data_IF_024988446328
#
_entry.id   IF_024988446328
#
_cell.length_a   1.000
_cell.length_b   1.000
_cell.length_c   1.000
_cell.angle_alpha   90.00
_cell.angle_beta   90.00
_cell.angle_gamma   90.00
#
_symmetry.space_group_name_H-M   'P 1'
#
loop_
_entity.id
_entity.type
_entity.pdbx_description
1 polymer ?
#
# COMPACT_ATOMS: atom_id res chain seq x y z
N UNK A 1 -4.36 10.19 -22.58
CA UNK A 1 -4.50 8.79 -22.70
C UNK A 1 -6.32 8.70 -22.34
N UNK A 2 -6.70 7.98 -22.85
CA UNK A 2 -8.52 7.72 -22.29
C UNK A 2 -7.87 6.59 -21.14
N UNK A 3 -8.28 6.95 -19.94
CA UNK A 3 -7.98 6.10 -18.71
C UNK A 3 -9.77 5.45 -18.41
N UNK A 4 -9.54 3.86 -19.18
CA UNK A 4 -10.31 3.23 -18.87
C UNK A 4 -10.87 2.68 -17.13
N UNK A 5 -11.72 2.53 -16.51
CA UNK A 5 -11.72 1.95 -16.04
C UNK A 5 -11.14 0.81 -15.07
N UNK A 6 -10.76 -0.16 -16.29
CA UNK A 6 -9.63 -1.50 -16.14
C UNK A 6 -8.46 -0.44 -15.76
N UNK A 7 -7.98 0.59 -16.75
CA UNK A 7 -6.69 0.68 -16.92
C UNK A 7 -6.18 1.47 -15.25
N UNK A 8 -6.88 2.10 -14.81
CA UNK A 8 -6.88 2.77 -13.14
C UNK A 8 -6.69 1.50 -12.38
N UNK A 9 -7.69 0.42 -12.38
CA UNK A 9 -7.40 -0.85 -11.63
C UNK A 9 -6.22 -0.87 -11.84
N UNK A 10 -5.89 -1.38 -12.84
CA UNK A 10 -4.41 -2.01 -13.03
C UNK A 10 -3.40 -1.12 -12.34
N UNK A 11 -3.19 0.13 -12.49
CA UNK A 11 -2.39 0.97 -12.30
C UNK A 11 -2.26 1.16 -10.68
N UNK A 12 -3.14 0.79 -10.44
CA UNK A 12 -3.77 1.09 -8.71
C UNK A 12 -3.04 0.10 -7.79
N UNK A 13 -3.51 -1.29 -8.74
CA UNK A 13 -2.83 -2.24 -8.10
C UNK A 13 -1.52 -2.13 -8.07
N UNK A 14 -1.01 -1.88 -9.33
CA UNK A 14 1.06 -1.63 -9.45
C UNK A 14 1.21 -0.71 -8.20
N UNK A 15 0.77 0.43 -8.09
CA UNK A 15 1.38 1.00 -7.54
C UNK A 15 1.49 0.60 -6.07
N UNK A 16 0.53 0.15 -5.35
CA UNK A 16 -0.22 -0.58 -4.20
C UNK A 16 0.66 -1.73 -3.69
N UNK A 17 1.47 -2.36 -4.66
CA UNK A 17 1.95 -3.91 -5.05
C UNK A 17 1.84 -4.48 -3.92
N UNK A 18 0.90 -5.17 -3.60
CA UNK A 18 0.24 -5.97 -2.58
C UNK A 18 1.65 -7.27 -2.25
N UNK A 19 1.96 -7.54 -3.47
CA UNK A 19 3.09 -8.95 -3.87
C UNK A 19 4.26 -8.15 -3.03
N UNK A 20 5.03 -7.15 -3.70
CA UNK A 20 6.34 -6.93 -3.02
C UNK A 20 6.26 -6.25 -1.67
N UNK A 21 5.29 -5.86 -1.15
CA UNK A 21 4.93 -5.56 0.33
C UNK A 21 4.60 -7.33 1.52
N UNK A 22 4.62 -8.06 0.63
CA UNK A 22 4.55 -9.48 1.31
C UNK A 22 6.13 -9.76 2.24
N UNK A 23 6.79 -9.75 1.85
CA UNK A 23 7.95 -9.96 3.38
C UNK A 23 8.28 -8.41 4.57
N UNK A 24 7.56 -7.38 4.00
CA UNK A 24 7.06 -6.06 5.15
C UNK A 24 6.24 -7.10 5.85
N UNK A 25 5.41 -7.50 5.26
CA UNK A 25 4.26 -8.22 6.20
C UNK A 25 4.69 -9.01 7.27
N UNK A 26 5.18 -9.81 6.32
CA UNK A 26 5.79 -11.17 7.30
C UNK A 26 6.76 -10.83 8.19
N UNK A 27 7.90 -9.89 8.11
CA UNK A 27 8.65 -9.18 9.34
C UNK A 27 7.59 -8.37 10.23
N UNK A 28 7.30 -7.58 9.80
CA UNK A 28 5.89 -7.24 10.95
C UNK A 28 5.30 -7.87 11.84
N UNK A 29 5.01 -8.74 10.80
CA UNK A 29 3.65 -9.91 11.91
C UNK A 29 4.65 -10.78 12.53
N UNK A 30 5.95 -10.57 12.45
CA UNK A 30 6.65 -12.11 12.98
C UNK A 30 6.37 -12.36 14.74
N UNK A 31 6.19 -11.30 15.30
CA UNK A 31 5.49 -11.47 16.93
C UNK A 31 4.19 -11.07 17.38
N UNK A 32 3.56 -11.49 16.67
CA UNK A 32 2.32 -11.33 16.18
C UNK A 32 1.69 -12.94 16.33
N UNK A 33 1.00 -13.32 17.20
CA UNK A 33 0.31 -14.54 17.27
C UNK A 33 -0.12 -14.60 15.81
N UNK A 34 -0.50 -16.05 15.08
CA UNK A 34 -0.78 -16.60 14.21
C UNK A 34 -1.85 -16.20 13.89
N UNK A 35 -3.16 -16.14 14.64
CA UNK A 35 -4.68 -16.10 14.68
C UNK A 35 -5.37 -14.60 14.48
N UNK A 36 -4.02 -13.99 15.00
CA UNK A 36 -4.22 -12.40 14.63
C UNK A 36 -3.66 -11.64 13.68
N UNK A 37 -3.04 -12.30 12.87
CA UNK A 37 -2.41 -12.02 12.08
C UNK A 37 -3.20 -11.49 10.44
N UNK A 38 -4.82 -12.33 10.10
CA UNK A 38 -5.25 -11.89 9.44
C UNK A 38 -5.71 -10.73 9.36
N UNK A 39 -6.39 -10.49 10.78
CA UNK A 39 -6.94 -9.35 11.52
C UNK A 39 -6.08 -7.83 11.34
N UNK A 40 -4.83 -8.22 11.07
CA UNK A 40 -4.28 -6.87 11.45
C UNK A 40 -3.56 -6.79 10.25
N UNK A 41 -4.01 -7.14 9.03
CA UNK A 41 -3.80 -7.35 7.40
C UNK A 41 -5.10 -6.56 6.90
N UNK A 42 -5.98 -7.07 7.70
CA UNK A 42 -7.40 -6.40 6.75
C UNK A 42 -7.39 -5.01 8.22
N UNK A 43 -7.17 -4.79 8.73
CA UNK A 43 -7.25 -3.45 9.51
C UNK A 43 -6.22 -2.40 8.76
N UNK A 44 -5.15 -2.80 8.08
CA UNK A 44 -3.80 -2.36 7.75
C UNK A 44 -4.59 -1.77 6.10
N UNK A 45 -5.09 -2.96 5.77
CA UNK A 45 -5.77 -2.72 3.98
C UNK A 45 -6.90 -1.23 4.21
N UNK A 46 -7.50 -1.44 5.20
CA UNK A 46 -9.21 -0.80 6.13
C UNK A 46 -8.77 0.44 5.89
N UNK A 47 -7.28 0.81 7.02
CA UNK A 47 -6.75 1.98 7.28
C UNK A 47 -6.33 2.90 5.39
N UNK A 48 -5.43 2.12 4.95
CA UNK A 48 -5.10 2.40 3.52
C UNK A 48 -6.16 2.72 2.81
N UNK A 49 -7.29 2.35 2.78
CA UNK A 49 -8.67 2.57 1.80
C UNK A 49 -8.83 3.48 2.48
N UNK A 50 -9.49 4.33 3.24
CA UNK A 50 -10.14 4.65 4.27
C UNK A 50 -9.50 6.10 3.58
N UNK A 51 -7.83 5.94 4.00
CA UNK A 51 -7.17 7.17 3.87
C UNK A 51 -6.97 7.41 1.88
N UNK A 52 -6.69 6.79 1.23
CA UNK A 52 -6.85 7.08 -0.19
C UNK A 52 -8.22 7.67 -0.48
N UNK A 53 -9.55 7.07 0.38
CA UNK A 53 -10.96 7.66 -0.51
C UNK A 53 -10.97 8.59 -0.01
N UNK A 54 -10.64 9.01 1.34
CA UNK A 54 -10.55 10.81 1.74
C UNK A 54 -9.66 11.39 0.83
N UNK A 55 -8.36 11.40 0.34
CA UNK A 55 -8.26 12.19 -0.40
C UNK A 55 -8.89 12.13 -2.02
N UNK A 56 -9.05 11.06 -2.18
CA UNK A 56 -10.20 11.34 -3.48
C UNK A 56 -11.27 12.15 -3.38
N UNK A 57 -11.38 12.14 -1.91
CA UNK A 57 -12.55 13.23 -1.98
C UNK A 57 -11.94 14.81 -1.55
N UNK A 58 -11.13 14.69 -0.82
CA UNK A 58 -11.00 15.89 -0.74
C UNK A 58 -9.70 16.41 -1.85
N UNK A 59 -9.16 15.91 -2.17
CA UNK A 59 -8.22 15.86 -2.98
C UNK A 59 -8.12 17.35 -4.07
N UNK A 60 -8.73 17.35 -4.74
CA UNK A 60 -9.63 18.19 -5.69
C UNK A 60 -9.41 19.46 -5.15
N UNK A 61 -10.02 19.75 -4.40
CA UNK A 61 -10.68 20.76 -3.68
C UNK A 61 -9.09 21.43 -2.54
N UNK A 62 -8.31 20.27 -2.37
CA UNK A 62 -7.09 20.94 -1.56
C UNK A 62 -5.97 21.56 -2.54
N UNK A 63 -6.11 20.66 -4.02
CA UNK A 63 -5.21 20.85 -5.07
C UNK A 63 -5.34 22.45 -5.41
N UNK A 64 -6.65 22.80 -5.89
CA UNK A 64 -7.45 23.84 -6.19
C UNK A 64 -7.22 25.12 -5.64
N UNK A 65 -6.91 24.75 -4.02
CA UNK A 65 -6.59 26.00 -3.41
C UNK A 65 -5.01 26.08 -3.35
N UNK A 66 -4.37 25.20 -3.14
CA UNK A 66 -2.75 25.46 -3.22
C UNK A 66 -2.35 26.10 -4.97
N UNK A 67 -3.28 26.38 -5.54
CA UNK A 67 -3.37 26.56 -7.18
C UNK A 67 -2.00 25.52 -7.31
N UNK A 68 -1.93 23.75 -7.28
CA UNK A 68 -1.08 23.88 -8.19
C UNK A 68 -1.81 22.87 -9.58
N UNK A 69 -1.05 22.73 -10.41
CA UNK A 69 -0.84 22.32 -11.87
C UNK A 69 -1.33 21.08 -11.71
N UNK A 70 -1.95 20.36 -12.41
CA UNK A 70 -1.63 18.55 -13.04
C UNK A 70 -0.50 18.33 -13.10
N UNK A 71 0.19 19.16 -13.63
CA UNK A 71 1.48 18.74 -14.20
C UNK A 71 2.38 19.00 -12.67
N UNK A 72 2.65 19.47 -12.46
CA UNK A 72 3.48 19.87 -11.01
C UNK A 72 2.88 18.52 -10.20
N UNK A 73 1.79 18.10 -9.82
CA UNK A 73 1.78 17.20 -9.56
C UNK A 73 2.03 15.67 -9.75
N UNK A 74 2.09 15.66 -11.35
CA UNK A 74 3.00 14.43 -12.10
C UNK A 74 4.23 14.39 -11.56
N UNK A 75 4.79 15.83 -11.82
CA UNK A 75 6.03 15.63 -11.50
C UNK A 75 6.67 15.52 -9.69
N UNK A 76 5.98 15.60 -9.09
CA UNK A 76 6.25 15.85 -7.85
C UNK A 76 5.77 14.02 -7.34
N UNK A 77 4.95 13.48 -8.35
CA UNK A 77 4.63 12.22 -7.97
C UNK A 77 5.89 11.25 -8.41
N UNK A 78 6.20 11.56 -9.55
CA UNK A 78 7.29 11.02 -10.45
C UNK A 78 8.45 11.22 -9.62
N UNK A 79 9.02 12.21 -8.78
CA UNK A 79 10.33 12.63 -8.27
C UNK A 79 9.98 11.54 -6.95
N UNK A 80 8.71 11.55 -6.07
CA UNK A 80 8.74 10.46 -5.08
C UNK A 80 9.01 9.49 -5.37
N UNK A 81 8.25 8.55 -6.39
CA UNK A 81 8.08 7.09 -6.97
C UNK A 81 9.48 6.92 -7.32
N UNK A 82 10.84 7.52 -7.50
CA UNK A 82 12.22 7.87 -8.07
C UNK A 82 12.68 7.68 -7.24
N UNK A 83 12.73 8.20 -6.03
CA UNK A 83 13.37 8.25 -4.84
C UNK A 83 12.60 6.89 -3.51
N UNK A 84 11.58 6.56 -3.52
CA UNK A 84 11.13 4.84 -3.31
C UNK A 84 12.10 3.71 -3.44
N UNK A 85 11.73 3.88 -5.60
CA UNK A 85 12.39 3.24 -6.37
C UNK A 85 14.08 2.99 -6.09
N UNK A 86 14.58 3.99 -5.57
CA UNK A 86 16.22 3.90 -5.18
C UNK A 86 16.24 3.65 -3.59
N UNK A 87 14.89 3.76 -2.93
CA UNK A 87 15.33 3.63 -1.34
C UNK A 87 15.25 2.01 -1.13
N UNK A 88 14.62 1.34 -2.06
CA UNK A 88 14.30 -0.50 -2.51
C UNK A 88 16.13 -0.91 -2.70
N UNK A 89 16.72 0.31 -3.92
CA UNK A 89 17.98 -0.42 -4.29
C UNK A 89 19.25 -0.55 -2.94
N UNK A 90 18.30 0.38 -2.16
CA UNK A 90 19.60 0.73 -0.51
C UNK A 90 18.89 -0.30 0.24
N UNK A 91 19.62 -1.27 1.22
CA UNK A 91 19.28 -1.60 2.29
C UNK A 91 18.94 -0.40 3.62
N UNK A 92 18.14 -0.42 4.05
CA UNK A 92 17.58 0.47 5.21
C UNK A 92 18.54 -0.17 6.10
N UNK A 93 18.94 0.74 6.97
CA UNK A 93 19.71 -0.10 8.40
C UNK A 93 18.87 -0.55 8.91
N UNK A 94 18.65 -1.77 9.66
CA UNK A 94 17.76 -2.00 10.70
C UNK A 94 17.55 -1.06 12.14
N UNK A 95 16.04 -0.40 12.24
CA UNK A 95 15.80 0.67 12.99
C UNK A 95 15.77 -0.44 14.47
N UNK A 96 17.13 -0.24 14.77
CA UNK A 96 16.99 -1.54 16.05
C UNK A 96 16.05 -0.08 17.42
N UNK A 97 15.24 -0.23 17.13
CA UNK A 97 14.72 0.48 18.61
C UNK A 97 14.40 -0.53 19.48
N UNK A 98 15.36 -0.11 20.38
CA UNK A 98 15.48 -0.59 21.78
C UNK A 98 14.37 -0.89 22.37
N UNK A 99 13.73 -2.55 23.15
CA UNK A 99 12.68 -3.19 23.52
C UNK A 99 12.06 -2.23 24.64
N UNK A 100 10.88 -2.12 23.92
CA UNK A 100 9.66 -1.62 24.37
C UNK A 100 8.73 -2.68 24.57
N UNK A 101 8.78 -2.75 26.15
CA UNK A 101 8.42 -3.81 26.68
C UNK A 101 6.87 -3.27 27.25
N UNK A 102 5.75 -3.47 26.84
CA UNK A 102 4.67 -3.22 26.51
C UNK A 102 4.13 -2.68 25.30
N UNK A 103 3.32 -4.07 24.62
CA UNK A 103 2.66 -3.27 23.51
C UNK A 103 3.23 -3.08 22.25
N UNK A 104 3.40 -4.23 21.27
CA UNK A 104 4.49 -3.43 19.84
C UNK A 104 3.31 -2.28 19.12
N UNK A 105 3.88 -1.21 19.59
CA UNK A 105 3.41 0.03 18.47
C UNK A 105 3.54 -0.72 17.06
N UNK A 106 2.68 -0.96 16.99
CA UNK A 106 2.31 -1.37 15.75
C UNK A 106 2.44 -0.20 14.61
N UNK A 107 3.99 0.26 14.28
CA UNK A 107 4.12 1.25 13.28
C UNK A 107 3.64 1.21 12.13
N UNK A 108 2.42 1.73 12.07
CA UNK A 108 1.42 1.86 10.94
C UNK A 108 1.98 1.33 9.77
N UNK A 109 1.68 0.32 9.41
CA UNK A 109 2.86 -0.42 8.21
C UNK A 109 1.70 0.29 6.90
N UNK A 110 0.78 0.72 6.86
CA UNK A 110 -0.15 1.24 5.96
C UNK A 110 0.40 2.69 5.66
N UNK A 111 1.02 3.59 6.23
CA UNK A 111 1.73 4.85 6.38
C UNK A 111 2.91 5.13 5.50
N UNK A 112 3.76 3.98 5.64
CA UNK A 112 4.52 4.12 4.66
C UNK A 112 4.71 3.13 3.11
N UNK A 113 4.00 2.02 3.55
CA UNK A 113 4.50 0.66 2.51
C UNK A 113 2.81 1.14 1.78
N UNK A 114 1.80 0.54 1.86
CA UNK A 114 0.81 0.84 1.23
C UNK A 114 -0.29 2.01 0.76
N UNK A 115 -0.12 3.14 1.77
CA UNK A 115 -0.60 4.68 1.39
C UNK A 115 0.28 5.43 1.02
N UNK A 116 1.61 4.83 0.54
CA UNK A 116 2.89 5.15 0.35
C UNK A 116 2.16 6.92 -0.23
N UNK A 117 3.11 7.81 0.02
CA UNK A 117 2.89 9.38 -0.99
C UNK A 117 2.77 9.08 -2.59
N UNK A 118 3.14 8.16 -3.18
CA UNK A 118 3.05 7.72 -4.76
C UNK A 118 1.64 7.26 -5.11
N UNK A 119 0.90 6.38 -3.91
CA UNK A 119 -0.08 5.93 -4.30
C UNK A 119 -1.33 6.88 -4.05
N UNK A 120 -0.73 8.00 -2.62
CA UNK A 120 -1.60 9.29 -2.58
C UNK A 120 -1.68 10.53 -3.95
N UNK A 121 -0.29 10.33 -4.63
CA UNK A 121 -0.04 11.15 -5.36
C UNK A 121 -1.18 10.62 -6.90
N UNK A 122 -1.21 9.33 -6.96
CA UNK A 122 -1.45 8.77 -8.22
C UNK A 122 -3.15 9.01 -7.82
N UNK A 123 -3.70 8.65 -6.98
CA UNK A 123 -5.04 8.95 -6.20
C UNK A 123 -5.64 10.05 -6.67
N UNK A 124 -4.83 11.20 -6.35
CA UNK A 124 -5.04 12.95 -6.86
C UNK A 124 -4.70 12.76 -8.27
N UNK A 125 -4.44 12.07 -9.21
CA UNK A 125 -3.72 12.59 -10.32
C UNK A 125 -5.27 12.13 -11.36
N UNK A 126 -5.86 10.77 -10.55
CA UNK A 126 -6.74 10.10 -11.61
C UNK A 126 -8.30 10.94 -10.84
N UNK A 127 -8.40 11.80 -10.25
CA UNK A 127 -9.50 12.95 -9.93
C UNK A 127 -9.03 13.82 -10.36
N UNK A 128 -8.05 14.38 -10.44
CA UNK A 128 -7.72 15.53 -10.92
C UNK A 128 -7.88 15.31 -12.57
N UNK A 129 -7.68 14.57 -13.16
CA UNK A 129 -7.86 14.32 -14.85
C UNK A 129 -9.19 14.39 -15.22
N UNK A 130 -10.07 13.44 -14.41
CA UNK A 130 -11.33 12.96 -15.03
C UNK A 130 -12.14 13.05 -13.95
N UNK A 131 -12.79 14.28 -13.00
CA UNK A 131 -13.26 14.41 -11.92
C UNK A 131 -15.01 13.98 -11.86
N UNK A 132 -15.36 14.13 -13.18
CA UNK A 132 -16.74 13.31 -13.58
C UNK A 132 -16.59 11.95 -13.56
N UNK A 133 -15.50 11.14 -13.55
CA UNK A 133 -15.59 9.51 -13.29
C UNK A 133 -15.29 9.12 -11.91
N UNK A 134 -15.46 10.08 -11.05
CA UNK A 134 -14.94 9.64 -9.90
C UNK A 134 -15.51 8.32 -9.14
N UNK A 135 -17.09 8.08 -9.56
CA UNK A 135 -17.28 6.69 -9.12
C UNK A 135 -16.40 5.73 -9.62
N UNK A 136 -16.13 5.71 -11.04
CA UNK A 136 -15.31 4.70 -11.71
C UNK A 136 -14.09 4.47 -10.93
N UNK A 137 -13.30 6.22 -10.57
CA UNK A 137 -11.97 5.83 -9.58
C UNK A 137 -12.43 4.72 -8.41
N UNK A 138 -13.37 5.21 -7.65
CA UNK A 138 -13.98 4.72 -6.27
C UNK A 138 -13.86 3.37 -6.16
N UNK A 139 -14.65 3.02 -7.55
CA UNK A 139 -15.12 1.25 -7.62
C UNK A 139 -13.37 0.76 -7.85
N UNK A 140 -12.80 1.65 -8.76
CA UNK A 140 -11.44 0.82 -9.11
C UNK A 140 -10.39 0.44 -8.18
N UNK A 141 -10.44 1.96 -7.07
CA UNK A 141 -10.19 1.87 -5.78
C UNK A 141 -10.61 0.44 -4.56
N UNK A 142 -11.63 0.09 -4.15
CA UNK A 142 -12.67 -0.94 -3.72
C UNK A 142 -11.79 -2.45 -4.38
N UNK A 143 -12.35 -2.18 -6.04
CA UNK A 143 -11.14 -3.85 -6.31
C UNK A 143 -9.71 -3.92 -6.06
N UNK A 144 -9.23 -2.83 -6.14
CA UNK A 144 -7.23 -3.12 -6.27
C UNK A 144 -7.37 -3.13 -4.62
N UNK A 145 -8.24 -2.59 -3.46
CA UNK A 145 -8.11 -3.12 -1.89
C UNK A 145 -8.54 -4.66 -1.84
N UNK A 146 -9.68 -4.97 -2.33
CA UNK A 146 -9.59 -6.38 -2.19
C UNK A 146 -9.08 -7.43 -2.37
N UNK A 147 -8.56 -6.89 -4.20
CA UNK A 147 -7.15 -7.53 -4.87
C UNK A 147 -6.13 -8.11 -3.04
N UNK A 148 -5.67 -6.45 -3.15
CA UNK A 148 -4.97 -6.64 -1.95
C UNK A 148 -4.39 -7.41 -0.75
N UNK A 149 -5.94 -7.22 -0.28
CA UNK A 149 -6.41 -7.93 0.89
C UNK A 149 -6.13 -9.29 0.24
N UNK A 150 -6.69 -10.16 -0.37
CA UNK A 150 -6.73 -11.56 -0.85
C UNK A 150 -5.34 -11.84 -0.76
N UNK A 151 -4.49 -11.35 -1.70
CA UNK A 151 -3.32 -11.21 -1.96
C UNK A 151 -2.52 -11.68 -0.56
N UNK A 152 -2.09 -10.42 0.19
CA UNK A 152 -1.84 -10.55 1.36
C UNK A 152 -2.44 -11.54 2.40
N UNK A 153 -3.30 -11.95 2.92
CA UNK A 153 -3.67 -13.16 3.62
C UNK A 153 -3.43 -14.49 2.98
N UNK A 154 -3.23 -14.66 1.48
CA UNK A 154 -2.98 -15.47 0.75
C UNK A 154 -1.29 -15.89 1.01
N UNK A 155 -0.82 -14.70 0.81
CA UNK A 155 0.44 -15.10 1.13
C UNK A 155 0.85 -15.68 2.44
N UNK A 156 0.13 -14.76 3.22
CA UNK A 156 0.28 -15.14 4.97
C UNK A 156 -0.06 -16.97 5.11
N UNK A 157 -1.08 -17.32 4.65
CA UNK A 157 -1.72 -19.03 5.00
C UNK A 157 -0.17 -19.71 3.88
N UNK A 158 -0.29 -19.36 2.70
CA UNK A 158 0.88 -19.97 2.38
C UNK A 158 2.32 -19.95 3.20
N UNK A 159 2.70 -19.24 3.55
CA UNK A 159 4.11 -19.04 4.37
C UNK A 159 3.72 -19.96 5.57
N UNK A 160 2.33 -19.95 6.25
CA UNK A 160 1.96 -20.95 7.54
C UNK A 160 1.84 -22.25 7.05
N UNK A 161 2.14 -22.64 6.06
CA UNK A 161 1.61 -24.08 4.97
C UNK A 161 3.12 -25.03 5.67
N UNK A 162 3.35 -25.96 6.64
CA UNK A 162 3.81 -27.09 6.90
C UNK A 162 5.37 -27.62 6.10
N UNK A 163 4.87 -27.42 4.59
CA UNK A 163 5.51 -27.95 3.51
C UNK A 163 6.77 -26.66 3.45
N UNK A 164 6.83 -25.86 4.08
CA UNK A 164 7.95 -24.57 3.87
C UNK A 164 8.71 -24.95 5.20
N UNK A 165 8.23 -25.24 6.20
CA UNK A 165 8.84 -25.44 7.26
C UNK A 165 9.75 -26.70 7.43
N UNK A 166 9.15 -27.96 7.11
CA UNK A 166 10.12 -29.27 6.42
C UNK A 166 11.04 -28.79 5.62
N UNK A 167 10.87 -28.37 4.65
CA UNK A 167 11.96 -28.26 3.33
C UNK A 167 13.35 -27.09 4.23
N UNK A 168 12.89 -26.25 4.89
CA UNK A 168 14.00 -25.42 5.52
C UNK A 168 14.74 -26.41 6.81
N UNK A 169 14.12 -27.86 7.49
CA UNK A 169 14.07 -28.53 8.46
C UNK A 169 15.29 -29.39 7.10
N UNK A 170 15.13 -29.99 6.26
CA UNK A 170 15.87 -31.26 5.65
C UNK A 170 17.06 -30.25 4.49
N UNK A 171 17.53 -29.44 4.65
CA UNK A 171 18.45 -28.45 3.74
C UNK A 171 19.18 -27.68 4.72
N UNK A 172 19.03 -27.50 5.92
CA UNK A 172 20.32 -27.53 6.90
C UNK A 172 21.20 -28.55 7.67
#
# INVERSE_FOLDING_TARGET
>A
MNYTFASATILLILITDPIGNIPIFANALRHVAPERRPWVILREVLITFVLLLLFMFIGDGFLRLMNLSELSLQIGGGVILFLIALRMIFPQPALNTPDAVGEPLIVPLAIPAIAGPSALATALLLVSQAPARRMEWIRALCITMAVSAVVLVLAERIQRSPATASWLLSNG
#
